data_IF_079493788988
#
_entry.id   IF_079493788988
#
_cell.length_a   1.000
_cell.length_b   1.000
_cell.length_c   1.000
_cell.angle_alpha   90.00
_cell.angle_beta   90.00
_cell.angle_gamma   90.00
#
_symmetry.space_group_name_H-M   'P 1'
#
loop_
_entity.id
_entity.type
_entity.pdbx_description
1 polymer ?
#
# COMPACT_ATOMS: atom_id res chain seq x y z
N UNK A 1 5.60 -1.20 13.53
CA UNK A 1 4.94 1.16 13.47
C UNK A 1 3.96 1.09 14.24
N UNK A 2 3.60 2.22 14.74
CA UNK A 2 1.81 2.67 14.94
C UNK A 2 1.18 2.73 14.01
N UNK A 3 -0.03 2.18 14.40
CA UNK A 3 -0.95 2.16 12.90
C UNK A 3 -1.83 3.81 13.02
N UNK A 4 -1.84 4.56 12.08
CA UNK A 4 -2.47 5.58 12.76
C UNK A 4 -3.21 6.48 11.15
N UNK A 5 -3.55 7.51 10.38
CA UNK A 5 -3.95 7.51 9.85
C UNK A 5 -3.29 8.29 8.96
N UNK A 6 -2.01 8.79 9.13
CA UNK A 6 -0.73 8.94 8.22
C UNK A 6 -0.29 7.91 7.69
N UNK A 7 -0.04 6.71 8.48
CA UNK A 7 0.60 5.79 7.80
C UNK A 7 -0.26 4.77 7.21
N UNK A 8 -1.33 4.87 7.58
CA UNK A 8 -2.30 4.08 6.57
C UNK A 8 -2.41 4.26 5.26
N UNK A 9 -2.25 5.95 5.08
CA UNK A 9 -2.55 6.97 4.09
C UNK A 9 -1.31 6.28 3.06
N UNK A 10 -0.06 6.14 3.43
CA UNK A 10 0.95 5.69 3.00
C UNK A 10 1.31 4.25 2.61
N UNK A 11 1.03 3.75 3.19
CA UNK A 11 0.84 2.00 2.97
C UNK A 11 -0.33 1.29 2.26
N UNK A 12 -1.38 2.24 2.09
CA UNK A 12 -3.04 1.12 1.47
C UNK A 12 -2.62 0.89 0.16
N UNK A 13 -1.94 2.25 -0.32
CA UNK A 13 -2.25 2.14 -2.21
C UNK A 13 -0.56 1.41 -2.36
N UNK A 14 0.02 0.83 -1.73
CA UNK A 14 0.87 0.43 -1.92
C UNK A 14 0.84 -1.52 -2.64
N UNK A 15 1.59 -2.11 -3.18
CA UNK A 15 1.00 -3.57 -3.74
C UNK A 15 1.38 -4.47 -2.26
N UNK A 16 0.58 -5.42 -2.22
CA UNK A 16 0.78 -6.53 -1.05
C UNK A 16 1.85 -6.70 -0.94
N UNK A 17 2.87 -7.22 -1.71
CA UNK A 17 4.45 -7.55 -1.41
C UNK A 17 5.08 -6.31 -0.54
N UNK A 18 4.68 -4.81 -1.01
CA UNK A 18 5.50 -3.55 -0.49
C UNK A 18 5.03 -3.36 1.21
N UNK A 19 3.73 -4.08 1.81
CA UNK A 19 3.23 -3.77 2.76
C UNK A 19 3.90 -4.26 3.67
N UNK A 20 4.59 -3.62 4.67
CA UNK A 20 5.50 -3.97 6.25
C UNK A 20 4.22 -4.15 7.37
N UNK A 21 3.76 -5.46 6.86
CA UNK A 21 2.57 -5.84 7.91
C UNK A 21 3.39 -6.82 8.49
N UNK A 22 3.37 -6.95 9.13
CA UNK A 22 4.15 -8.17 10.51
C UNK A 22 3.36 -9.36 10.82
N UNK A 23 2.16 -8.93 10.62
CA UNK A 23 1.05 -9.77 10.70
C UNK A 23 0.27 -11.07 9.65
N UNK A 24 -0.07 -10.54 8.52
CA UNK A 24 -0.27 -10.93 6.98
C UNK A 24 -0.32 -10.01 5.94
N UNK A 25 0.53 -9.66 5.60
CA UNK A 25 0.83 -8.72 4.16
C UNK A 25 -0.53 -9.22 3.15
N UNK A 26 -0.80 -10.05 3.46
CA UNK A 26 -2.00 -11.03 1.88
C UNK A 26 -3.24 -10.54 2.65
N UNK A 27 -3.25 -10.57 3.91
CA UNK A 27 -4.77 -9.45 4.40
C UNK A 27 -5.45 -8.87 3.78
N UNK A 28 -6.31 -8.44 3.26
CA UNK A 28 -7.13 -7.05 3.25
C UNK A 28 -7.07 -6.27 4.55
N UNK A 29 -6.55 -4.52 4.30
CA UNK A 29 -6.91 -3.62 6.03
C UNK A 29 -8.08 -3.79 6.29
N UNK A 30 -8.86 -3.96 7.32
CA UNK A 30 -9.88 -3.08 7.74
C UNK A 30 -9.80 -2.61 9.10
N UNK A 31 -9.75 -1.28 9.07
CA UNK A 31 -9.30 -0.33 10.01
C UNK A 31 -10.09 0.87 10.40
N UNK A 32 -10.63 1.25 11.34
CA UNK A 32 -11.40 2.43 12.15
C UNK A 32 -10.58 3.17 12.63
N UNK A 33 -10.58 4.53 12.24
CA UNK A 33 -9.89 5.47 12.56
C UNK A 33 -10.79 6.73 12.95
N UNK A 34 -10.91 7.10 14.70
CA UNK A 34 -11.89 7.49 15.26
C UNK A 34 -11.63 8.43 15.81
N UNK A 35 -12.27 9.75 16.13
CA UNK A 35 -11.36 11.18 16.39
C UNK A 35 -9.97 11.84 15.18
N UNK A 36 -9.42 12.47 15.82
CA UNK A 36 -8.20 13.13 15.38
C UNK A 36 -7.37 13.25 15.92
N UNK A 37 -5.97 12.58 16.02
CA UNK A 37 -5.06 12.84 16.56
C UNK A 37 -3.82 13.88 16.12
N UNK A 38 -4.34 14.37 14.87
CA UNK A 38 -3.13 15.19 14.59
C UNK A 38 -4.56 16.64 13.48
N UNK A 39 -5.15 17.79 14.01
CA UNK A 39 -5.88 17.92 13.35
C UNK A 39 -5.04 19.28 12.62
N UNK A 40 -3.58 19.63 13.05
CA UNK A 40 -3.13 20.53 12.23
C UNK A 40 -2.78 20.03 10.03
N UNK A 41 -2.67 18.37 10.50
CA UNK A 41 -2.29 17.91 9.27
C UNK A 41 -3.46 16.91 8.92
N UNK A 42 -4.90 17.02 9.21
CA UNK A 42 -5.88 15.59 9.13
C UNK A 42 -6.46 16.02 7.98
N UNK A 43 -6.77 17.28 7.30
CA UNK A 43 -7.29 17.95 6.15
C UNK A 43 -6.19 17.58 4.99
N UNK A 44 -4.65 17.39 5.61
CA UNK A 44 -4.23 17.50 4.31
C UNK A 44 -3.78 15.34 4.44
N UNK A 45 -4.14 14.60 4.95
CA UNK A 45 -4.17 13.12 5.05
C UNK A 45 -5.37 12.92 4.20
N UNK A 46 -6.67 13.23 4.35
CA UNK A 46 -8.43 13.63 3.42
C UNK A 46 -7.64 13.95 2.21
N UNK A 47 -6.84 15.18 1.74
CA UNK A 47 -6.58 15.48 0.69
C UNK A 47 -5.51 14.10 -0.09
N UNK A 48 -4.73 13.81 0.36
CA UNK A 48 -3.93 12.47 -0.08
C UNK A 48 -4.46 11.42 -0.50
N UNK A 49 -5.41 10.97 0.39
CA UNK A 49 -6.37 9.74 0.12
C UNK A 49 -7.44 10.21 -1.09
N UNK A 50 -7.43 11.38 -1.04
CA UNK A 50 -8.52 11.63 -2.54
C UNK A 50 -7.99 11.71 -3.52
N UNK A 51 -6.60 11.92 -3.59
CA UNK A 51 -5.76 12.22 -4.81
C UNK A 51 -5.34 11.17 -5.34
N UNK A 52 -5.14 10.00 -4.07
CA UNK A 52 -4.45 8.50 -4.62
C UNK A 52 -5.95 8.00 -5.07
N UNK A 53 -7.00 8.28 -4.66
CA UNK A 53 -7.90 7.39 -4.87
C UNK A 53 -8.66 7.75 -6.30
N UNK A 54 -8.39 9.27 -6.86
CA UNK A 54 -8.68 9.70 -7.76
C UNK A 54 -7.43 9.17 -9.05
N UNK A 55 -6.47 8.70 -9.01
CA UNK A 55 -5.53 8.23 -9.21
C UNK A 55 -5.49 6.39 -9.76
N UNK A 56 -6.28 6.38 -8.99
CA UNK A 56 -6.61 4.76 -8.94
C UNK A 56 -8.25 3.73 -9.30
N UNK A 57 -8.19 3.69 -10.18
CA UNK A 57 -9.49 2.55 -10.71
C UNK A 57 -9.82 1.78 -9.54
N UNK A 58 -9.42 1.81 -8.74
CA UNK A 58 -9.58 0.87 -7.75
C UNK A 58 -9.82 1.09 -6.15
N UNK A 59 -10.41 2.28 -6.33
CA UNK A 59 -10.96 2.68 -5.19
C UNK A 59 -12.90 3.24 -5.33
N UNK A 60 -13.58 2.63 -3.96
CA UNK A 60 -14.78 3.45 -3.60
C UNK A 60 -14.78 4.74 -2.52
N UNK A 61 -15.12 6.06 -2.70
CA UNK A 61 -15.28 6.38 -1.31
C UNK A 61 -16.81 6.65 -0.78
N UNK A 62 -16.88 6.50 -0.01
CA UNK A 62 -18.34 6.84 0.83
C UNK A 62 -18.10 8.35 1.74
N UNK A 63 -19.21 9.55 1.16
CA UNK A 63 -18.86 10.62 2.41
C UNK A 63 -20.58 10.59 2.89
N UNK A 64 -21.03 9.78 3.97
CA UNK A 64 -21.80 10.09 4.91
C UNK A 64 -22.67 9.33 4.97
N UNK A 65 -22.94 8.72 3.99
CA UNK A 65 -23.99 7.16 3.46
C UNK A 65 -23.46 6.98 2.16
N UNK A 66 -24.09 5.60 1.88
CA UNK A 66 -24.26 4.88 0.80
C UNK A 66 -25.48 5.40 -0.12
N UNK A 67 -25.95 5.95 -1.03
CA UNK A 67 -27.11 6.62 -1.85
C UNK A 67 -27.74 4.97 -2.19
N UNK A 68 -29.13 4.91 -1.76
CA UNK A 68 -29.64 4.01 -3.05
C UNK A 68 -29.66 4.08 -5.07
N UNK A 69 -29.25 3.03 -5.64
CA UNK A 69 -29.39 3.04 -7.01
C UNK A 69 -31.11 3.36 -7.65
N UNK A 70 -31.07 4.03 -8.45
CA UNK A 70 -32.44 4.66 -8.80
C UNK A 70 -33.03 3.24 -9.90
N UNK A 71 -31.90 2.34 -9.94
CA UNK A 71 -32.45 1.44 -10.72
C UNK A 71 -33.71 0.36 -10.06
N UNK A 72 -35.01 0.48 -10.51
CA UNK A 72 -36.19 0.58 -9.78
C UNK A 72 -36.61 -0.81 -9.69
N UNK A 73 -35.94 -1.64 -11.72
CA UNK A 73 -36.75 -3.07 -12.44
C UNK A 73 -35.26 -3.80 -11.48
N UNK A 74 -34.37 -3.28 -11.58
CA UNK A 74 -32.86 -4.39 -10.49
C UNK A 74 -33.39 -4.56 -9.19
N UNK A 75 -33.67 -3.47 -8.55
CA UNK A 75 -34.28 -3.57 -7.10
C UNK A 75 -35.09 -4.94 -6.70
N UNK A 76 -36.13 -4.51 -8.19
CA UNK A 76 -37.26 -5.48 -8.22
C UNK A 76 -37.52 -6.93 -8.53
N UNK A 77 -36.44 -6.86 -9.41
CA UNK A 77 -35.69 -8.27 -9.86
C UNK A 77 -35.11 -8.92 -8.71
N UNK A 78 -33.61 -8.68 -8.03
CA UNK A 78 -33.36 -9.30 -6.92
C UNK A 78 -34.28 -9.48 -5.95
N UNK A 79 -35.25 -8.59 -5.61
CA UNK A 79 -35.71 -8.85 -4.94
C UNK A 79 -37.03 -10.21 -4.43
N UNK A 80 -37.40 -9.89 -5.87
CA UNK A 80 -38.28 -11.83 -6.46
C UNK A 80 -37.97 -12.68 -5.98
N UNK A 81 -36.43 -12.85 -6.82
CA UNK A 81 -35.11 -13.53 -7.05
C UNK A 81 -35.04 -14.83 -5.69
N UNK A 82 -35.12 -13.66 -4.34
CA UNK A 82 -34.59 -13.96 -3.34
C UNK A 82 -35.46 -14.69 -2.49
N UNK A 83 -36.75 -14.44 -3.17
CA UNK A 83 -37.97 -14.79 -2.48
C UNK A 83 -37.64 -16.93 -2.88
N UNK A 84 -37.11 -16.93 -3.38
CA UNK A 84 -37.27 -18.78 -3.81
C UNK A 84 -35.73 -19.16 -3.75
N UNK A 85 -35.04 -18.80 -3.35
CA UNK A 85 -32.85 -18.81 -2.47
C UNK A 85 -33.39 -19.19 -1.75
N UNK A 86 -32.12 -19.89 -1.02
CA UNK A 86 -31.64 -20.41 0.01
C UNK A 86 -30.83 -19.09 0.73
N UNK A 87 -30.78 -17.86 1.10
CA UNK A 87 -30.35 -16.92 1.46
C UNK A 87 -29.00 -17.31 2.37
N UNK A 88 -29.42 -18.02 3.07
CA UNK A 88 -28.14 -18.50 4.24
C UNK A 88 -27.01 -19.65 3.22
N UNK A 89 -27.16 -20.21 2.11
CA UNK A 89 -26.45 -20.71 0.58
C UNK A 89 -26.37 -19.82 -0.10
N UNK A 90 -25.87 -18.91 -0.41
CA UNK A 90 -25.64 -17.75 -1.42
C UNK A 90 -24.41 -18.24 -2.27
N UNK A 91 -23.71 -18.75 -1.72
CA UNK A 91 -22.82 -19.57 -2.63
C UNK A 91 -23.13 -20.42 -3.74
N UNK A 92 -24.18 -21.01 -3.37
CA UNK A 92 -25.02 -22.00 -3.74
C UNK A 92 -26.27 -21.83 -5.15
N UNK A 93 -26.60 -20.52 -4.92
CA UNK A 93 -27.08 -19.90 -5.84
C UNK A 93 -27.07 -19.10 -7.55
N UNK A 94 -27.57 -19.53 -8.49
CA UNK A 94 -27.15 -18.85 -9.83
C UNK A 94 -27.67 -17.12 -9.67
N UNK A 95 -26.59 -16.37 -8.66
CA UNK A 95 -27.10 -15.24 -9.12
C UNK A 95 -25.17 -14.84 -9.09
N UNK A 96 -25.37 -13.61 -10.15
CA UNK A 96 -24.10 -13.27 -11.12
C UNK A 96 -24.47 -11.49 -11.16
N UNK A 97 -23.22 -11.38 -10.16
CA UNK A 97 -23.06 -9.93 -10.33
C UNK A 97 -21.65 -9.56 -11.29
N UNK A 98 -20.57 -10.64 -11.25
CA UNK A 98 -19.43 -10.29 -11.56
C UNK A 98 -19.10 -11.46 -12.66
N UNK A 99 -18.68 -10.57 -13.54
CA UNK A 99 -18.32 -11.78 -15.23
C UNK A 99 -17.35 -12.84 -14.27
N UNK A 100 -16.42 -12.32 -13.79
CA UNK A 100 -15.47 -13.14 -13.20
C UNK A 100 -15.97 -14.20 -12.07
N UNK A 101 -15.59 -15.60 -12.49
CA UNK A 101 -16.33 -16.57 -11.31
C UNK A 101 -15.21 -16.29 -10.19
N UNK A 102 -14.64 -16.21 -9.90
CA UNK A 102 -13.56 -16.09 -8.77
C UNK A 102 -14.37 -14.88 -7.87
N UNK A 103 -14.44 -13.89 -8.22
CA UNK A 103 -14.99 -12.89 -7.67
C UNK A 103 -16.44 -13.01 -7.60
N UNK A 104 -17.31 -13.39 -8.16
CA UNK A 104 -18.73 -13.54 -8.16
C UNK A 104 -19.08 -14.70 -7.17
N UNK A 105 -17.84 -16.12 -6.47
CA UNK A 105 -18.04 -16.58 -5.96
C UNK A 105 -17.62 -15.92 -4.30
N UNK A 106 -16.12 -15.20 -4.44
CA UNK A 106 -15.88 -14.46 -3.19
C UNK A 106 -17.25 -13.34 -2.78
N UNK A 107 -17.67 -12.77 -3.49
CA UNK A 107 -18.83 -11.93 -3.58
C UNK A 107 -19.90 -12.69 -2.95
N UNK A 108 -20.59 -13.66 -3.21
CA UNK A 108 -21.80 -15.18 -2.53
C UNK A 108 -21.32 -15.26 -1.11
N UNK A 109 -19.89 -15.80 -0.97
CA UNK A 109 -19.39 -16.22 0.12
C UNK A 109 -19.35 -15.12 1.23
N UNK A 110 -19.35 -13.81 1.06
CA UNK A 110 -18.95 -12.53 1.96
C UNK A 110 -20.56 -12.25 1.89
N UNK A 111 -21.65 -12.62 1.10
CA UNK A 111 -22.92 -12.32 1.94
C UNK A 111 -23.97 -13.45 2.62
N UNK A 112 -23.14 -14.94 2.14
CA UNK A 112 -23.38 -16.03 3.08
C UNK A 112 -22.78 -15.57 4.54
N UNK A 113 -21.61 -14.65 4.48
CA UNK A 113 -21.27 -14.72 6.05
C UNK A 113 -21.93 -13.75 6.82
N UNK A 114 -22.50 -12.51 6.11
CA UNK A 114 -23.11 -11.48 6.51
C UNK A 114 -24.41 -11.60 6.75
N UNK A 115 -24.81 -12.35 5.95
CA UNK A 115 -27.04 -12.43 6.32
C UNK A 115 -26.81 -12.98 7.41
N UNK A 116 -25.88 -14.05 7.66
CA UNK A 116 -26.30 -14.73 9.43
C UNK A 116 -26.33 -13.97 10.55
N UNK A 117 -25.29 -12.88 10.08
CA UNK A 117 -24.61 -12.13 10.82
C UNK A 117 -25.68 -11.18 11.43
N UNK A 118 -26.37 -10.44 10.81
CA UNK A 118 -27.55 -9.23 10.44
C UNK A 118 -28.77 -10.09 11.24
N UNK A 119 -29.34 -11.20 10.62
CA UNK A 119 -29.88 -11.93 11.25
C UNK A 119 -30.31 -11.93 13.06
N UNK A 120 -29.01 -12.55 13.15
CA UNK A 120 -29.15 -12.35 14.84
C UNK A 120 -28.87 -10.89 15.57
N UNK A 121 -28.37 -9.76 14.62
CA UNK A 121 -28.19 -8.55 15.09
C UNK A 121 -29.58 -7.44 14.79
N UNK A 122 -30.29 -7.62 13.80
CA UNK A 122 -31.40 -7.32 13.58
C UNK A 122 -32.32 -7.73 13.36
N UNK A 123 -33.60 -7.30 14.35
CA UNK A 123 -34.35 -7.52 14.01
C UNK A 123 -36.05 -7.69 12.78
N UNK A 124 -35.11 -8.90 12.03
CA UNK A 124 -36.26 -9.05 10.61
C UNK A 124 -37.52 -9.30 11.22
N UNK A 125 -38.84 -8.45 11.05
CA UNK A 125 -39.84 -8.67 11.70
C UNK A 125 -40.59 -10.00 10.70
N UNK A 126 -40.34 -9.61 9.50
CA UNK A 126 -40.43 -11.16 8.48
C UNK A 126 -39.43 -11.34 7.63
N UNK A 127 -39.73 -12.43 6.55
CA UNK A 127 -38.85 -12.38 5.22
C UNK A 127 -38.72 -11.25 4.34
N UNK A 128 -39.54 -10.83 4.21
CA UNK A 128 -40.03 -9.45 3.07
C UNK A 128 -38.71 -8.38 3.81
N UNK A 129 -38.50 -7.87 5.24
CA UNK A 129 -37.46 -6.80 5.64
C UNK A 129 -36.22 -7.72 5.30
N UNK A 130 -36.41 -8.74 5.65
CA UNK A 130 -34.53 -9.56 5.36
C UNK A 130 -34.28 -9.29 4.11
N UNK A 131 -35.32 -9.69 2.98
CA UNK A 131 -34.88 -9.69 1.88
C UNK A 131 -34.90 -8.29 1.28
N UNK A 132 -35.38 -7.55 2.09
CA UNK A 132 -35.40 -6.12 1.67
C UNK A 132 -33.82 -5.56 1.41
N UNK A 133 -33.19 -5.99 3.02
CA UNK A 133 -31.80 -5.67 3.46
C UNK A 133 -30.89 -6.25 2.25
N UNK A 134 -31.03 -8.00 2.05
CA UNK A 134 -30.08 -8.51 1.06
C UNK A 134 -29.97 -7.68 -0.16
N UNK A 135 -31.02 -7.22 -0.79
CA UNK A 135 -31.48 -6.60 -1.77
C UNK A 135 -30.44 -5.15 -1.74
N UNK A 136 -30.76 -4.56 -0.65
CA UNK A 136 -30.03 -3.62 -0.71
C UNK A 136 -28.50 -3.87 -0.68
N UNK A 137 -27.92 -4.86 0.02
CA UNK A 137 -26.37 -5.27 -0.52
C UNK A 137 -26.01 -5.69 -1.93
N UNK A 138 -27.05 -6.36 -2.49
CA UNK A 138 -26.78 -6.65 -3.35
C UNK A 138 -26.44 -5.34 -4.44
N UNK A 139 -27.36 -4.51 -4.65
CA UNK A 139 -27.84 -3.55 -5.35
C UNK A 139 -26.13 -2.57 -5.24
N UNK A 140 -25.97 -2.39 -4.09
CA UNK A 140 -24.93 -2.00 -3.78
C UNK A 140 -23.63 -2.37 -4.21
N UNK A 141 -23.46 -3.56 -4.28
CA UNK A 141 -22.30 -4.14 -4.91
C UNK A 141 -22.43 -4.20 -6.32
N UNK A 142 -23.22 -3.89 -6.93
CA UNK A 142 -23.79 -3.82 -8.48
C UNK A 142 -23.30 -2.58 -8.62
N UNK A 143 -24.11 -1.50 -7.80
CA UNK A 143 -23.70 -0.18 -8.40
C UNK A 143 -22.22 0.37 -8.60
N UNK A 144 -21.79 0.24 -7.08
CA UNK A 144 -20.23 0.61 -6.94
C UNK A 144 -18.92 -0.43 -6.56
N UNK A 145 -19.40 -1.36 -6.51
CA UNK A 145 -18.33 -2.41 -6.94
C UNK A 145 -17.54 -3.11 -7.84
N UNK A 146 -18.78 -3.41 -9.14
CA UNK A 146 -18.65 -4.05 -10.58
C UNK A 146 -17.49 -3.41 -11.11
N UNK A 147 -18.07 -2.80 -11.22
CA UNK A 147 -16.59 -2.06 -11.85
C UNK A 147 -15.16 -2.04 -11.41
N UNK A 148 -14.92 -2.08 -10.62
CA UNK A 148 -13.93 -2.43 -10.03
C UNK A 148 -12.59 -3.38 -10.49
N UNK A 149 -11.64 -2.89 -10.96
CA UNK A 149 -10.80 -4.01 -11.61
C UNK A 149 -10.26 -4.48 -10.36
N UNK A 150 -9.95 -5.89 -10.44
CA UNK A 150 -9.33 -7.26 -9.21
C UNK A 150 -7.95 -7.36 -9.70
N UNK A 151 -7.10 -7.32 -9.03
CA UNK A 151 -5.41 -7.15 -9.49
C UNK A 151 -4.95 -7.88 -8.28
N UNK A 152 -3.92 -9.55 -8.57
CA UNK A 152 -3.56 -9.80 -7.49
C UNK A 152 -2.45 -9.33 -6.56
N UNK A 153 -2.14 -8.32 -7.26
CA UNK A 153 -0.94 -7.41 -6.70
C UNK A 153 -1.43 -5.79 -5.72
N UNK A 154 -2.71 -5.51 -5.49
CA UNK A 154 -3.40 -4.73 -5.23
C UNK A 154 -4.70 -4.16 -4.58
N UNK A 155 -5.25 -5.05 -3.40
CA UNK A 155 -6.38 -5.01 -2.75
C UNK A 155 -7.00 -4.18 -3.68
N UNK A 156 -8.71 -4.20 -3.94
CA UNK A 156 -9.74 -2.62 -4.16
C UNK A 156 -9.44 -2.13 -2.84
N UNK A 157 -10.05 -0.77 -2.70
CA UNK A 157 -10.39 -0.12 -1.55
C UNK A 157 -11.46 0.30 -1.66
N UNK A 158 -11.95 0.64 -0.24
CA UNK A 158 -13.14 1.22 -0.02
C UNK A 158 -13.18 2.07 1.06
N UNK A 159 -13.29 3.29 1.10
CA UNK A 159 -13.14 4.59 2.04
C UNK A 159 -14.29 5.23 2.45
N UNK A 160 -14.57 4.99 3.89
CA UNK A 160 -16.13 5.32 4.37
C UNK A 160 -15.75 6.48 4.81
N UNK A 161 -16.24 7.71 5.24
CA UNK A 161 -15.55 8.97 6.04
C UNK A 161 -17.34 9.48 6.31
N UNK A 162 -17.49 9.92 7.47
CA UNK A 162 -18.23 10.59 8.27
C UNK A 162 -19.24 9.39 9.24
N UNK A 163 -20.35 9.48 9.49
CA UNK A 163 -21.03 8.95 10.22
C UNK A 163 -22.03 7.70 9.50
N UNK A 164 -21.82 6.22 10.17
CA UNK A 164 -22.51 5.43 9.33
C UNK A 164 -23.69 4.61 9.89
N UNK A 165 -24.10 4.22 9.20
CA UNK A 165 -25.33 3.47 9.73
C UNK A 165 -25.48 2.02 9.50
N UNK A 166 -26.12 1.08 10.18
CA UNK A 166 -26.06 -0.14 10.70
C UNK A 166 -26.10 -0.99 9.38
N UNK A 167 -26.43 -0.60 8.72
CA UNK A 167 -26.73 -1.34 7.11
C UNK A 167 -25.35 -1.71 6.84
N UNK A 168 -24.87 0.05 6.53
CA UNK A 168 -23.52 0.22 5.51
C UNK A 168 -22.61 -0.33 6.63
N UNK A 169 -22.45 -0.79 7.79
CA UNK A 169 -21.40 -1.55 8.34
C UNK A 169 -21.55 -2.95 7.95
N UNK A 170 -22.97 -3.58 7.64
CA UNK A 170 -22.35 -4.66 7.21
C UNK A 170 -22.23 -4.81 5.70
N UNK A 171 -22.26 -3.73 5.06
CA UNK A 171 -22.01 -3.66 3.32
C UNK A 171 -20.11 -3.64 3.51
N UNK A 172 -19.67 -2.66 4.80
CA UNK A 172 -18.31 -2.74 4.55
C UNK A 172 -17.39 -4.05 5.07
N UNK A 173 -18.43 -4.79 5.65
CA UNK A 173 -17.68 -6.24 6.37
C UNK A 173 -17.33 -6.78 5.16
N UNK A 174 -19.12 -7.24 4.19
CA UNK A 174 -19.61 -7.43 2.97
C UNK A 174 -17.86 -7.02 2.17
N UNK A 175 -17.76 -6.03 1.85
CA UNK A 175 -16.61 -5.49 0.97
C UNK A 175 -15.20 -6.30 1.29
N UNK A 176 -14.74 -5.89 2.92
CA UNK A 176 -13.72 -6.64 3.77
C UNK A 176 -13.57 -8.25 3.29
N UNK A 177 -14.58 -8.76 3.39
CA UNK A 177 -14.69 -9.96 3.09
C UNK A 177 -14.23 -10.81 1.21
N UNK A 178 -14.98 -9.87 0.46
CA UNK A 178 -14.63 -9.64 -0.91
C UNK A 178 -13.23 -9.31 -1.29
N UNK A 179 -12.18 -9.12 0.18
CA UNK A 179 -11.15 -8.91 -0.20
C UNK A 179 -10.81 -7.26 -0.58
N UNK A 180 -11.14 -6.28 -0.17
CA UNK A 180 -11.29 -5.32 -0.08
C UNK A 180 -10.26 -4.75 1.09
N UNK A 181 -9.39 -3.62 0.58
CA UNK A 181 -9.17 -2.89 2.02
C UNK A 181 -9.97 -1.77 2.79
N UNK A 182 -10.61 -2.13 3.91
CA UNK A 182 -11.65 -0.98 4.28
C UNK A 182 -11.36 -0.21 5.24
N UNK A 183 -11.66 0.99 5.06
CA UNK A 183 -10.45 2.10 5.50
C UNK A 183 -11.94 3.01 6.30
N UNK A 184 -11.92 3.05 7.54
CA UNK A 184 -13.59 3.88 8.42
C UNK A 184 -12.92 4.99 8.80
N UNK A 185 -13.19 6.28 8.88
CA UNK A 185 -12.78 7.45 9.15
C UNK A 185 -14.17 8.07 9.63
N UNK A 186 -14.20 8.33 10.73
CA UNK A 186 -15.07 9.50 11.50
C UNK A 186 -14.05 10.27 12.65
N UNK A 187 -14.22 11.87 12.08
CA UNK A 187 -13.89 12.77 13.26
C UNK A 187 -14.29 12.97 14.38
N UNK A 188 -15.55 12.25 14.73
CA UNK A 188 -15.86 12.70 16.11
C UNK A 188 -16.19 11.61 16.83
N UNK A 189 -17.07 10.41 16.48
CA UNK A 189 -17.42 9.32 17.66
C UNK A 189 -17.93 7.96 16.29
N UNK A 190 -17.41 6.34 16.97
CA UNK A 190 -18.66 5.83 16.03
C UNK A 190 -19.77 5.55 16.86
N UNK A 191 -21.24 5.21 15.95
CA UNK A 191 -21.98 4.39 16.72
C UNK A 191 -22.86 3.20 16.17
N UNK A 192 -23.21 1.88 16.91
CA UNK A 192 -23.55 0.97 16.27
C UNK A 192 -21.97 -0.44 16.25
N UNK A 193 -20.90 0.18 15.82
CA UNK A 193 -19.83 -1.06 15.66
C UNK A 193 -19.59 -2.22 16.85
N UNK A 194 -19.65 -1.42 17.78
CA UNK A 194 -19.58 -2.58 18.84
C UNK A 194 -20.55 -3.87 19.29
N UNK A 195 -21.89 -2.99 18.54
CA UNK A 195 -23.03 -4.13 18.63
C UNK A 195 -23.19 -4.83 17.89
N UNK A 196 -22.76 -4.81 16.44
CA UNK A 196 -22.78 -5.14 15.14
C UNK A 196 -21.39 -6.35 15.29
N UNK A 197 -20.35 -6.29 15.18
CA UNK A 197 -18.94 -6.55 15.13
C UNK A 197 -18.45 -7.23 16.00
N UNK A 198 -18.89 -8.87 16.36
CA UNK A 198 -18.10 -9.68 17.65
C UNK A 198 -16.70 -10.13 17.00
N UNK A 199 -16.81 -10.18 15.87
CA UNK A 199 -15.67 -11.27 15.74
C UNK A 199 -14.24 -10.41 15.36
N UNK A 200 -14.33 -8.87 15.82
CA UNK A 200 -13.19 -8.04 15.98
C UNK A 200 -12.26 -8.01 14.11
N UNK A 201 -12.89 -8.25 13.46
CA UNK A 201 -11.96 -8.03 11.84
C UNK A 201 -11.94 -6.82 11.82
N UNK A 202 -12.16 -5.53 11.98
CA UNK A 202 -11.72 -4.54 12.19
C UNK A 202 -10.89 -4.21 13.47
N UNK A 203 -9.27 -2.95 13.02
CA UNK A 203 -9.04 -2.83 14.06
C UNK A 203 -9.44 -1.57 14.45
N UNK A 204 -9.55 -1.36 15.85
CA UNK A 204 -10.38 0.57 15.83
C UNK A 204 -8.72 1.52 16.58
N UNK A 205 -8.89 2.28 16.02
CA UNK A 205 -7.53 3.32 16.66
C UNK A 205 -8.36 4.73 16.70
N UNK A 206 -8.61 4.99 18.28
CA UNK A 206 -9.01 5.73 18.54
C UNK A 206 -8.18 7.12 19.06
N UNK A 207 -8.56 8.37 19.09
CA UNK A 207 -7.89 9.72 19.02
C UNK A 207 -8.71 10.53 19.80
N UNK A 208 -8.17 11.59 20.71
CA UNK A 208 -9.30 12.22 21.45
C UNK A 208 -9.17 13.48 21.11
N UNK A 209 -8.74 13.89 19.96
CA UNK A 209 -9.11 15.36 19.42
C UNK A 209 -10.35 14.47 18.77
N UNK A 210 -11.55 15.94 18.43
CA UNK A 210 -12.52 15.75 17.64
C UNK A 210 -12.54 17.03 16.91
N UNK A 211 -12.94 16.65 15.29
CA UNK A 211 -13.40 18.18 14.36
C UNK A 211 -15.17 17.81 14.13
N UNK A 212 -15.53 18.77 13.63
CA UNK A 212 -16.83 19.01 13.29
C UNK A 212 -17.02 17.47 11.78
N UNK A 213 -17.76 17.16 11.69
CA UNK A 213 -18.37 16.51 10.56
C UNK A 213 -19.20 17.44 9.49
N UNK A 214 -17.78 18.01 8.53
CA UNK A 214 -18.17 18.37 6.88
C UNK A 214 -17.83 17.55 6.48
N UNK A 215 -18.14 17.46 4.93
CA UNK A 215 -17.99 16.63 3.94
C UNK A 215 -16.76 15.98 3.50
N UNK A 216 -16.81 14.68 2.90
CA UNK A 216 -14.82 14.17 2.75
C UNK A 216 -14.46 15.33 1.44
N UNK A 217 -15.38 15.68 0.62
CA UNK A 217 -14.69 16.66 -0.44
C UNK A 217 -14.68 18.13 -0.10
N UNK A 218 -15.18 18.69 1.23
CA UNK A 218 -14.67 20.27 1.44
C UNK A 218 -13.50 19.78 2.28
N UNK A 219 -13.35 18.77 3.64
CA UNK A 219 -12.38 18.76 4.03
C UNK A 219 -10.95 17.99 2.83
N UNK A 220 -11.22 17.63 2.05
CA UNK A 220 -10.26 17.45 0.97
C UNK A 220 -9.93 18.88 0.31
N UNK A 221 -10.90 19.58 0.39
CA UNK A 221 -10.43 20.80 -0.39
C UNK A 221 -10.03 21.72 0.13
N UNK A 222 -9.67 22.12 1.84
CA UNK A 222 -9.17 22.58 2.45
C UNK A 222 -7.80 22.26 2.69
N UNK A 223 -7.11 20.79 2.51
CA UNK A 223 -6.05 20.12 3.09
C UNK A 223 -5.13 20.43 1.29
N UNK A 224 -3.90 20.50 1.62
CA UNK A 224 -2.73 20.84 0.72
C UNK A 224 -2.25 19.14 0.57
N UNK A 225 -2.26 18.66 -0.29
CA UNK A 225 -2.39 17.21 -0.79
C UNK A 225 -0.34 17.03 -0.32
N UNK A 226 -0.42 16.31 0.74
CA UNK A 226 1.07 16.03 1.02
C UNK A 226 1.29 15.46 -0.16
N UNK A 227 2.62 15.76 -1.19
CA UNK A 227 2.48 15.42 -2.14
C UNK A 227 3.81 14.00 -1.84
N UNK A 228 3.23 13.43 -1.73
CA UNK A 228 4.28 12.08 -1.06
C UNK A 228 5.24 12.30 0.16
N UNK A 229 4.88 11.81 1.28
CA UNK A 229 5.76 11.92 2.98
C UNK A 229 7.49 11.12 1.86
N UNK A 230 6.97 10.11 0.99
CA UNK A 230 8.28 9.74 -0.36
C UNK A 230 8.38 10.68 -1.01
N UNK A 231 7.72 11.35 -1.71
CA UNK A 231 8.66 12.93 -2.51
C UNK A 231 9.33 13.44 -1.57
N UNK A 232 8.99 14.09 -0.92
CA UNK A 232 9.97 14.95 0.31
C UNK A 232 11.06 14.49 0.89
N UNK A 233 10.86 13.18 1.07
CA UNK A 233 12.04 12.52 1.17
C UNK A 233 12.87 11.70 0.01
N UNK A 234 12.08 11.96 -1.02
CA UNK A 234 12.84 10.93 -2.43
C UNK A 234 13.42 12.34 -3.08
N UNK A 235 12.72 13.69 -2.67
CA UNK A 235 12.99 14.87 -3.16
C UNK A 235 14.48 15.42 -2.09
N UNK A 236 14.50 15.40 -0.86
CA UNK A 236 15.67 15.52 -0.51
C UNK A 236 16.71 14.87 -0.53
N UNK A 237 15.97 13.25 -0.83
CA UNK A 237 17.21 12.29 -1.23
C UNK A 237 17.79 12.54 -2.57
N UNK A 238 17.08 12.57 -3.29
CA UNK A 238 17.10 12.99 -4.89
C UNK A 238 18.08 14.45 -4.75
N UNK A 239 17.93 15.80 -4.12
CA UNK A 239 18.84 17.04 -3.69
C UNK A 239 20.17 16.21 -3.07
N UNK A 240 20.09 15.52 -2.00
CA UNK A 240 21.43 15.22 -1.16
C UNK A 240 22.12 14.41 -2.60
N UNK A 241 21.68 13.16 -3.16
CA UNK A 241 22.31 12.82 -4.18
C UNK A 241 22.67 13.41 -5.26
N UNK A 242 22.24 14.08 -5.89
CA UNK A 242 22.34 15.61 -6.59
C UNK A 242 23.75 16.51 -6.53
N UNK A 243 23.73 16.96 -4.91
CA UNK A 243 24.77 17.71 -4.43
C UNK A 243 25.36 17.03 -3.87
N UNK A 244 25.46 15.69 -3.17
CA UNK A 244 26.33 15.17 -2.58
C UNK A 244 27.36 14.18 -3.97
N UNK A 245 26.11 13.36 -4.60
CA UNK A 245 27.09 12.42 -5.36
C UNK A 245 27.12 12.29 -6.89
N UNK A 246 26.35 13.70 -7.74
CA UNK A 246 27.04 14.17 -8.83
C UNK A 246 28.16 14.13 -9.24
N UNK A 247 28.42 14.07 -11.00
CA UNK A 247 29.72 14.63 -11.58
C UNK A 247 30.41 16.30 -10.47
N UNK A 248 29.35 16.67 -10.41
CA UNK A 248 29.88 18.12 -9.83
C UNK A 248 29.69 18.07 -8.25
N UNK A 249 29.00 17.22 -7.46
CA UNK A 249 29.21 17.15 -5.91
C UNK A 249 30.28 16.62 -5.33
N UNK A 250 30.64 16.74 -3.53
CA UNK A 250 31.37 15.83 -2.93
C UNK A 250 31.55 14.68 -3.12
N UNK A 251 30.38 13.80 -3.40
CA UNK A 251 30.61 12.46 -3.72
C UNK A 251 30.68 11.92 -4.99
N UNK A 252 31.56 10.79 -5.39
CA UNK A 252 31.25 10.49 -6.59
C UNK A 252 30.15 9.43 -6.88
N UNK A 253 29.76 8.97 -8.21
CA UNK A 253 28.23 8.30 -7.93
C UNK A 253 28.32 6.57 -7.20
N UNK A 254 29.91 6.15 -7.79
CA UNK A 254 30.09 5.01 -6.46
C UNK A 254 30.51 5.19 -6.27
N UNK A 255 30.25 6.20 -5.01
CA UNK A 255 30.38 6.27 -3.62
C UNK A 255 29.45 5.69 -2.53
N UNK A 256 27.97 5.97 -3.16
CA UNK A 256 26.71 6.08 -3.08
C UNK A 256 26.02 4.85 -3.30
N UNK A 257 25.80 3.72 -2.70
CA UNK A 257 24.55 2.39 -2.40
C UNK A 257 23.65 2.95 -2.30
N UNK A 258 22.78 2.77 -3.92
CA UNK A 258 21.47 2.36 -3.83
C UNK A 258 20.36 1.56 -3.80
N UNK A 259 20.33 1.12 -2.36
CA UNK A 259 19.50 -0.27 -2.37
C UNK A 259 20.19 -1.64 -3.52
N UNK A 260 20.00 -2.67 -2.96
CA UNK A 260 20.37 -4.27 -2.79
C UNK A 260 20.59 -4.72 -4.69
N UNK A 261 20.51 -3.52 -5.34
CA UNK A 261 19.93 -4.07 -7.02
C UNK A 261 20.42 -3.46 -7.94
N UNK A 262 20.66 -2.31 -7.65
CA UNK A 262 20.75 -1.12 -9.40
C UNK A 262 22.53 -0.67 -8.78
N UNK A 263 22.79 -1.79 -9.91
CA UNK A 263 24.14 -1.00 -10.86
C UNK A 263 23.83 0.46 -11.08
N UNK A 264 24.91 0.98 -10.60
CA UNK A 264 24.89 2.81 -11.27
C UNK A 264 26.13 2.54 -12.12
N UNK A 265 25.33 2.93 -13.54
CA UNK A 265 25.94 2.65 -15.02
C UNK A 265 26.88 4.18 -14.93
N UNK A 266 28.12 3.77 -14.71
CA UNK A 266 29.31 5.13 -14.74
C UNK A 266 30.08 5.02 -15.91
N UNK A 267 29.88 6.68 -16.77
CA UNK A 267 29.91 6.94 -18.01
C UNK A 267 31.22 6.66 -18.09
N UNK A 268 32.44 6.83 -16.87
CA UNK A 268 33.66 6.80 -16.78
C UNK A 268 34.63 5.63 -15.75
N UNK A 269 33.85 4.89 -16.19
CA UNK A 269 34.45 3.81 -14.87
C UNK A 269 35.89 4.22 -14.53
N UNK A 270 36.93 4.42 -15.59
CA UNK A 270 37.95 4.02 -15.08
C UNK A 270 38.32 4.61 -14.26
N UNK A 271 38.14 6.40 -14.56
CA UNK A 271 38.49 7.46 -13.98
C UNK A 271 38.55 7.43 -12.15
N UNK A 272 36.31 7.20 -12.36
CA UNK A 272 35.81 6.93 -11.01
C UNK A 272 36.65 5.72 -9.98
N UNK A 273 36.94 4.57 -10.58
CA UNK A 273 38.21 3.44 -9.75
C UNK A 273 39.50 4.61 -9.75
N UNK A 274 39.74 5.34 -10.56
CA UNK A 274 41.31 6.00 -10.06
C UNK A 274 40.78 6.95 -8.86
N UNK A 275 39.95 7.72 -8.53
CA UNK A 275 39.31 8.89 -7.65
C UNK A 275 39.27 8.16 -6.40
N UNK A 276 38.49 6.59 -6.39
CA UNK A 276 37.96 5.73 -5.08
C UNK A 276 39.38 5.81 -4.55
N UNK A 277 40.47 4.57 -5.39
CA UNK A 277 41.69 4.56 -4.87
C UNK A 277 42.97 5.75 -4.13
N UNK A 278 42.23 6.48 -4.60
CA UNK A 278 43.44 7.55 -4.21
C UNK A 278 42.43 8.56 -3.07
N UNK A 279 41.24 8.29 -2.22
CA UNK A 279 40.38 8.52 -1.54
C UNK A 279 40.98 7.85 -0.12
N UNK A 280 41.01 8.95 0.94
CA UNK A 280 40.85 8.62 2.00
C UNK A 280 40.20 7.72 3.07
N UNK A 281 40.49 6.33 3.16
CA UNK A 281 40.07 5.35 3.75
C UNK A 281 38.46 6.21 4.73
N UNK A 282 38.87 6.60 5.37
CA UNK A 282 37.78 7.80 6.52
C UNK A 282 36.84 8.46 5.79
N UNK A 283 36.90 9.11 4.56
CA UNK A 283 35.88 9.58 3.42
C UNK A 283 35.02 8.70 2.73
N UNK A 284 35.40 7.38 2.92
CA UNK A 284 34.79 6.10 2.01
C UNK A 284 33.27 5.97 2.55
N UNK A 285 32.02 6.04 2.30
CA UNK A 285 31.07 5.20 2.88
C UNK A 285 31.61 3.72 3.41
N UNK A 286 30.71 3.91 4.26
CA UNK A 286 30.75 2.25 5.34
C UNK A 286 32.37 2.38 5.80
N UNK A 287 32.86 3.86 6.02
CA UNK A 287 34.10 3.64 7.16
C UNK A 287 32.75 3.68 8.54
N UNK A 288 33.90 3.18 9.53
CA UNK A 288 33.30 3.10 11.25
C UNK A 288 34.68 2.73 12.06
N UNK A 289 34.05 3.39 13.26
CA UNK A 289 35.03 2.95 14.31
C UNK A 289 34.37 2.86 15.67
N UNK A 290 33.83 1.74 16.19
CA UNK A 290 33.05 1.46 16.84
C UNK A 290 34.02 0.38 17.86
N UNK A 291 34.03 0.57 19.30
CA UNK A 291 34.66 0.12 19.80
C UNK A 291 36.19 -0.66 20.01
N UNK A 292 37.21 0.24 19.56
CA UNK A 292 38.33 0.26 18.77
C UNK A 292 38.56 -0.75 17.63
N UNK A 293 37.54 -1.26 17.20
CA UNK A 293 37.76 -1.74 16.06
C UNK A 293 37.04 -0.63 14.81
N UNK A 294 38.31 -1.41 13.35
CA UNK A 294 38.25 -0.22 12.11
C UNK A 294 37.65 -1.02 11.51
N UNK A 295 36.08 -0.54 10.72
CA UNK A 295 35.66 -1.53 9.58
C UNK A 295 36.12 -0.13 8.45
N UNK A 296 36.93 -0.90 7.27
CA UNK A 296 37.28 -0.18 6.31
C UNK A 296 36.36 -1.04 5.11
N UNK A 297 35.68 0.04 4.40
CA UNK A 297 34.33 -0.45 3.17
C UNK A 297 35.81 -0.93 2.11
N UNK A 298 35.29 -2.24 1.20
CA UNK A 298 36.44 -2.79 0.23
C UNK A 298 35.43 -2.75 -0.98
N UNK A 299 36.00 -2.85 -1.97
CA UNK A 299 35.60 -2.76 -3.36
C UNK A 299 36.29 -3.76 -4.30
N UNK A 300 35.45 -4.70 -4.59
CA UNK A 300 35.74 -5.82 -5.37
C UNK A 300 35.49 -4.99 -6.62
N UNK A 301 36.43 -5.65 -7.32
CA UNK A 301 36.86 -5.64 -9.09
C UNK A 301 36.66 -6.73 -9.82
N UNK A 302 35.75 -6.96 -10.02
CA UNK A 302 36.47 -8.53 -11.10
C UNK A 302 36.69 -7.64 -13.17
N UNK A 303 37.67 -8.10 -13.12
CA UNK A 303 37.89 -7.94 -14.72
C UNK A 303 37.46 -8.94 -15.51
N UNK A 304 36.30 -8.38 -16.14
CA UNK A 304 36.31 -9.20 -17.55
C UNK A 304 36.42 -8.78 -18.95
N UNK A 305 37.01 -9.56 -19.74
CA UNK A 305 37.63 -9.25 -21.11
C UNK A 305 36.85 -9.20 -21.88
N UNK A 306 35.13 -9.29 -21.75
CA UNK A 306 33.98 -9.22 -22.49
C UNK A 306 33.28 -7.78 -22.92
N UNK A 307 33.93 -6.77 -21.23
CA UNK A 307 33.37 -5.46 -21.40
C UNK A 307 34.05 -4.54 -21.57
N UNK A 308 35.42 -4.55 -21.16
CA UNK A 308 36.62 -3.81 -21.41
C UNK A 308 37.65 -4.19 -22.18
N UNK A 309 37.88 -2.77 -23.43
CA UNK A 309 39.16 -3.59 -24.12
C UNK A 309 40.78 -3.99 -22.96
N UNK A 310 41.37 -4.73 -23.82
CA UNK A 310 42.55 -5.45 -23.34
C UNK A 310 43.59 -4.09 -22.69
N UNK A 311 43.64 -3.01 -23.77
CA UNK A 311 44.33 -1.53 -23.05
C UNK A 311 43.80 -1.33 -21.52
N UNK A 312 42.97 -1.57 -21.62
CA UNK A 312 41.69 -0.70 -20.06
C UNK A 312 42.06 -1.25 -18.82
N UNK A 313 41.85 -3.01 -19.31
CA UNK A 313 41.85 -3.72 -18.50
C UNK A 313 43.42 -4.09 -17.59
N UNK A 314 44.57 -3.46 -19.03
CA UNK A 314 45.87 -3.58 -18.21
C UNK A 314 46.41 -2.38 -17.68
N UNK A 315 45.92 -1.14 -17.76
CA UNK A 315 45.63 0.14 -17.07
C UNK A 315 45.14 -0.29 -15.49
N UNK A 316 43.71 -1.05 -15.58
CA UNK A 316 42.94 -1.10 -14.04
C UNK A 316 44.47 -2.06 -13.65
N UNK A 317 44.86 -3.19 -14.33
CA UNK A 317 45.34 -4.35 -13.29
C UNK A 317 47.13 -3.44 -12.87
N UNK A 318 47.27 -2.58 -13.33
CA UNK A 318 48.59 -2.27 -13.39
C UNK A 318 48.48 -1.40 -11.60
N UNK A 319 47.33 -0.23 -11.89
CA UNK A 319 46.68 0.64 -11.23
C UNK A 319 46.43 -0.34 -9.63
N UNK A 320 45.71 -1.51 -9.86
CA UNK A 320 45.88 -2.07 -8.54
C UNK A 320 47.08 -2.71 -7.91
N UNK A 321 48.12 -3.00 -8.77
CA UNK A 321 49.13 -3.84 -8.39
C UNK A 321 49.71 -2.70 -7.65
N UNK A 322 49.88 -1.28 -7.67
CA UNK A 322 50.46 -0.38 -7.06
C UNK A 322 49.60 0.48 -6.42
N UNK A 323 48.68 0.08 -5.98
CA UNK A 323 48.01 0.62 -5.18
C UNK A 323 48.33 0.04 -3.56
N UNK A 324 48.57 0.96 -2.70
CA UNK A 324 49.05 0.27 -1.56
C UNK A 324 48.16 -0.32 -0.70
N UNK A 325 46.88 -0.27 -1.02
CA UNK A 325 46.31 -0.70 0.22
C UNK A 325 44.81 -1.63 -0.74
N UNK A 326 45.61 -2.35 -1.69
CA UNK A 326 44.85 -3.42 -2.53
C UNK A 326 45.38 -4.77 -2.37
N UNK A 327 44.57 -5.71 -1.88
CA UNK A 327 45.14 -7.51 -2.35
C UNK A 327 44.14 -7.66 -3.33
N UNK A 328 45.19 -8.13 -4.29
CA UNK A 328 45.02 -8.96 -5.76
C UNK A 328 45.25 -10.27 -5.79
N UNK A 329 43.91 -10.70 -6.03
CA UNK A 329 43.47 -12.22 -6.52
C UNK A 329 44.07 -13.07 -7.72
N UNK A 330 44.20 -13.23 -8.23
CA UNK A 330 44.62 -13.94 -9.40
C UNK A 330 43.47 -14.83 -9.30
N UNK A 331 42.35 -14.73 -9.94
CA UNK A 331 41.29 -16.10 -9.99
C UNK A 331 41.37 -16.88 -10.84
N UNK A 332 42.61 -16.71 -11.89
CA UNK A 332 42.57 -18.55 -13.12
C UNK A 332 41.03 -18.62 -13.37
N UNK A 333 40.44 -19.67 -13.51
CA UNK A 333 39.51 -20.34 -13.31
C UNK A 333 38.18 -20.16 -12.59
N UNK A 334 38.51 -19.65 -11.42
CA UNK A 334 37.33 -19.50 -10.14
C UNK A 334 36.01 -18.31 -10.70
N UNK A 335 36.44 -17.94 -11.39
CA UNK A 335 35.45 -16.89 -12.26
C UNK A 335 34.12 -17.37 -12.44
N UNK A 336 33.48 -18.89 -12.52
CA UNK A 336 32.24 -19.30 -12.88
C UNK A 336 31.53 -18.99 -11.48
N UNK A 337 31.66 -18.95 -10.20
CA UNK A 337 30.78 -19.30 -9.47
C UNK A 337 30.25 -18.12 -8.53
N UNK A 338 31.15 -16.99 -8.54
CA UNK A 338 30.50 -16.10 -7.89
C UNK A 338 29.53 -14.79 -8.76
N UNK A 339 28.41 -15.46 -8.33
CA UNK A 339 27.28 -14.38 -8.91
C UNK A 339 27.00 -13.55 -7.98
N UNK A 340 27.44 -12.25 -7.88
CA UNK A 340 26.76 -11.07 -6.74
C UNK A 340 25.34 -10.60 -7.29
#
# INVERSE_FOLDING_TARGET
>A
MAINLKNITMYMFRTIYEREDTYNKFKPYFYRFIGVEDSSNYDNYIKTIQNKCLEEDKCIIFDGSIPLSGEMELIQYIFNELAFMDVYKMSSQEITIFEEFEINLKFLKALEYVIPMACNKENFFNDNVRNNFITKLIVWTYTYAKNIKYDSSINPKCIYYGNIERHEIYFLIMLYKMGYDVIYINPLKEEFWSEIEEDRLSECIKSMGILSIESFNERASKGKAIDNFETITKQIQREVEEQLFSRTGVFKPWQFRKGYTKSVLLDTVLEDIYIYWNEPAKLRPGFKVEDMVVTVPSIFYKIDGQYCSIAENQKILKHCLNAPNTLFFNGGNISRDISV
#
